data_IF_918745664640
#
_entry.id   IF_918745664640
#
_cell.length_a   1.000
_cell.length_b   1.000
_cell.length_c   1.000
_cell.angle_alpha   90.00
_cell.angle_beta   90.00
_cell.angle_gamma   90.00
#
_symmetry.space_group_name_H-M   'P 1'
#
loop_
_entity.id
_entity.type
_entity.pdbx_description
1 polymer ?
#
# COMPACT_ATOMS: atom_id res chain seq x y z
N UNK A 1 -39.41 -20.01 105.37
CA UNK A 1 -38.52 -19.45 104.92
C UNK A 1 -37.69 -20.51 103.98
N UNK A 2 -37.83 -21.46 103.72
CA UNK A 2 -37.37 -22.61 102.12
C UNK A 2 -38.20 -21.70 100.73
N UNK A 3 -39.75 -21.83 100.98
CA UNK A 3 -39.75 -21.42 99.69
C UNK A 3 -39.76 -20.37 99.11
N UNK A 4 -39.59 -18.91 99.67
CA UNK A 4 -39.36 -17.71 99.46
C UNK A 4 -37.38 -17.32 99.10
N UNK A 5 -36.92 -18.54 99.30
CA UNK A 5 -35.78 -18.22 99.47
C UNK A 5 -35.63 -19.21 97.90
N UNK A 6 -35.99 -20.00 97.23
CA UNK A 6 -35.92 -20.79 96.16
C UNK A 6 -36.59 -19.37 95.41
N UNK A 7 -37.51 -19.13 95.04
CA UNK A 7 -38.44 -18.50 94.51
C UNK A 7 -37.45 -17.07 93.85
N UNK A 8 -36.88 -16.16 94.81
CA UNK A 8 -35.84 -15.32 94.61
C UNK A 8 -34.79 -15.72 94.13
N UNK A 9 -33.86 -17.00 94.12
CA UNK A 9 -33.05 -17.69 93.33
C UNK A 9 -33.38 -17.68 91.80
N UNK A 10 -34.55 -18.15 91.40
CA UNK A 10 -35.73 -18.40 90.12
C UNK A 10 -35.42 -17.53 89.12
N UNK A 11 -36.07 -16.38 90.06
CA UNK A 11 -36.33 -14.84 89.73
C UNK A 11 -34.71 -14.17 89.34
N UNK A 12 -33.40 -14.64 89.76
CA UNK A 12 -32.05 -13.85 89.63
C UNK A 12 -32.15 -14.76 88.79
N UNK A 13 -31.93 -16.26 88.56
CA UNK A 13 -31.44 -17.06 87.30
C UNK A 13 -31.58 -16.71 85.98
N UNK A 14 -33.33 -16.65 85.88
CA UNK A 14 -34.52 -16.11 85.06
C UNK A 14 -33.99 -14.64 84.72
N UNK A 15 -33.94 -13.61 85.10
CA UNK A 15 -33.16 -11.77 85.13
C UNK A 15 -32.10 -12.26 84.75
N UNK A 16 -31.07 -12.66 84.91
CA UNK A 16 -29.71 -13.09 84.67
C UNK A 16 -29.46 -13.47 83.37
N UNK A 17 -30.13 -14.56 83.21
CA UNK A 17 -30.35 -15.43 81.29
C UNK A 17 -30.97 -14.41 80.20
N UNK A 18 -31.94 -13.78 81.08
CA UNK A 18 -32.93 -12.89 79.77
C UNK A 18 -31.49 -11.83 79.94
N UNK A 19 -31.35 -11.05 81.02
CA UNK A 19 -30.52 -10.07 80.71
C UNK A 19 -29.15 -10.50 79.94
N UNK A 20 -28.07 -11.35 80.16
CA UNK A 20 -27.27 -12.12 79.00
C UNK A 20 -27.92 -12.56 77.71
N UNK A 21 -29.10 -12.75 77.44
CA UNK A 21 -30.05 -12.96 76.46
C UNK A 21 -29.81 -11.40 75.38
N UNK A 22 -30.05 -9.97 76.37
CA UNK A 22 -30.24 -9.01 75.59
C UNK A 22 -29.08 -8.66 75.47
N UNK A 23 -27.81 -8.84 75.86
CA UNK A 23 -26.28 -8.68 75.37
C UNK A 23 -26.06 -9.43 73.86
N UNK A 24 -26.49 -10.77 74.23
CA UNK A 24 -26.48 -11.52 72.71
C UNK A 24 -27.37 -11.33 71.35
N UNK A 25 -28.46 -10.53 71.81
CA UNK A 25 -29.26 -10.03 70.86
C UNK A 25 -28.70 -8.68 70.12
N UNK A 26 -28.34 -7.98 71.09
CA UNK A 26 -27.63 -6.50 70.44
C UNK A 26 -26.54 -7.64 69.81
N UNK A 27 -25.63 -8.60 69.80
CA UNK A 27 -24.43 -9.09 68.75
C UNK A 27 -24.95 -9.12 67.78
N UNK A 28 -26.03 -10.18 67.80
CA UNK A 28 -26.82 -10.88 66.24
C UNK A 28 -27.53 -9.20 65.32
N UNK A 29 -27.95 -8.07 66.02
CA UNK A 29 -28.64 -7.40 65.72
C UNK A 29 -27.27 -6.40 65.07
N UNK A 30 -26.06 -5.79 65.79
CA UNK A 30 -25.06 -5.42 65.33
C UNK A 30 -23.92 -6.03 64.39
N UNK A 31 -24.09 -6.93 63.88
CA UNK A 31 -23.13 -7.65 62.93
C UNK A 31 -23.75 -7.20 61.24
N UNK A 32 -25.14 -7.14 61.27
CA UNK A 32 -25.01 -6.43 60.37
C UNK A 32 -24.31 -5.27 59.82
N UNK A 33 -23.48 -4.71 60.42
CA UNK A 33 -23.41 -3.17 60.34
C UNK A 33 -21.91 -3.09 60.18
N UNK A 34 -20.85 -4.04 60.87
CA UNK A 34 -19.70 -3.44 61.41
C UNK A 34 -18.50 -4.14 60.39
N UNK A 35 -17.50 -3.71 59.09
CA UNK A 35 -16.11 -3.69 59.12
C UNK A 35 -15.66 -4.07 60.08
N UNK A 36 -14.91 -4.95 60.55
CA UNK A 36 -14.08 -5.43 61.38
C UNK A 36 -13.32 -6.20 60.81
N UNK A 37 -11.69 -5.26 61.07
CA UNK A 37 -10.77 -5.49 60.19
C UNK A 37 -9.96 -6.68 60.17
N UNK A 38 -10.89 -7.86 60.94
CA UNK A 38 -10.65 -9.08 61.41
C UNK A 38 -11.94 -9.85 61.49
N UNK A 39 -12.44 -10.57 60.13
CA UNK A 39 -13.16 -11.27 60.22
C UNK A 39 -13.29 -13.02 60.95
N UNK A 40 -11.71 -13.46 61.06
CA UNK A 40 -11.81 -14.56 61.83
C UNK A 40 -11.79 -14.52 63.17
N UNK A 41 -11.55 -13.17 63.81
CA UNK A 41 -11.62 -12.96 65.23
C UNK A 41 -12.65 -12.74 66.02
N UNK A 42 -13.55 -12.05 65.13
CA UNK A 42 -15.12 -12.18 65.19
C UNK A 42 -15.64 -13.83 64.73
N UNK A 43 -14.81 -14.45 63.82
CA UNK A 43 -15.74 -15.62 63.40
C UNK A 43 -16.08 -15.84 65.02
N UNK A 44 -14.53 -16.72 65.30
CA UNK A 44 -14.39 -17.55 66.72
C UNK A 44 -15.04 -16.56 68.01
N UNK A 45 -15.42 -15.33 68.10
CA UNK A 45 -16.04 -14.64 69.45
C UNK A 45 -17.38 -15.07 68.86
N UNK A 46 -17.88 -15.16 67.69
CA UNK A 46 -19.72 -15.68 67.66
C UNK A 46 -19.62 -17.34 67.71
N UNK A 47 -18.47 -18.04 67.42
CA UNK A 47 -18.66 -19.33 67.33
C UNK A 47 -18.82 -19.92 68.75
N UNK A 48 -17.85 -18.88 69.51
CA UNK A 48 -17.78 -19.08 71.33
C UNK A 48 -19.15 -18.93 71.96
N UNK A 49 -20.10 -18.03 71.34
CA UNK A 49 -20.92 -17.59 71.70
C UNK A 49 -22.03 -18.60 71.63
N UNK A 50 -22.26 -19.09 70.11
CA UNK A 50 -22.67 -20.13 70.08
C UNK A 50 -22.85 -21.42 70.91
N UNK A 51 -21.71 -21.37 71.05
CA UNK A 51 -21.12 -22.73 71.85
C UNK A 51 -21.93 -22.59 73.50
N UNK A 52 -21.68 -21.27 73.79
CA UNK A 52 -22.27 -20.70 75.27
C UNK A 52 -23.78 -20.67 75.27
N UNK A 53 -24.90 -20.48 74.19
CA UNK A 53 -26.21 -20.29 74.14
C UNK A 53 -26.43 -21.83 74.22
N UNK A 54 -25.67 -22.73 73.22
CA UNK A 54 -26.19 -24.01 73.27
C UNK A 54 -25.66 -24.88 74.72
N UNK A 55 -25.56 -24.34 75.41
CA UNK A 55 -24.59 -24.99 76.25
C UNK A 55 -25.57 -24.51 77.38
N UNK A 56 -26.39 -23.27 77.47
CA UNK A 56 -27.57 -22.57 78.30
C UNK A 56 -28.88 -22.79 78.26
N UNK A 57 -29.00 -23.61 76.68
CA UNK A 57 -30.13 -24.06 76.27
C UNK A 57 -30.74 -25.08 76.75
N UNK A 58 -29.45 -26.24 76.90
CA UNK A 58 -29.17 -27.21 77.42
C UNK A 58 -29.36 -27.45 79.23
N UNK A 59 -28.99 -26.46 79.56
CA UNK A 59 -29.07 -26.06 81.26
C UNK A 59 -30.74 -25.73 81.82
N UNK A 60 -31.57 -25.05 80.46
CA UNK A 60 -32.77 -24.80 80.49
C UNK A 60 -33.68 -25.83 80.19
N UNK A 61 -33.05 -26.72 79.89
CA UNK A 61 -33.88 -28.15 78.97
C UNK A 61 -34.01 -29.17 80.04
N UNK A 62 -32.72 -28.88 80.57
CA UNK A 62 -32.26 -29.78 81.96
C UNK A 62 -33.28 -29.05 83.17
N UNK A 63 -33.72 -28.24 83.28
CA UNK A 63 -34.12 -27.46 84.27
C UNK A 63 -35.84 -27.85 83.86
N UNK A 64 -36.19 -27.63 82.99
CA UNK A 64 -37.52 -28.03 82.64
C UNK A 64 -37.48 -29.87 83.16
N UNK A 65 -36.94 -30.71 82.53
CA UNK A 65 -37.15 -32.16 82.76
C UNK A 65 -36.87 -32.53 84.27
N UNK A 66 -36.45 -31.47 85.51
CA UNK A 66 -36.19 -31.56 86.71
C UNK A 66 -37.34 -30.71 87.23
N UNK A 67 -37.79 -29.58 86.82
CA UNK A 67 -39.11 -29.13 87.10
C UNK A 67 -40.61 -30.09 86.73
N UNK A 68 -40.43 -30.61 85.77
CA UNK A 68 -41.33 -31.81 85.37
C UNK A 68 -41.29 -32.90 86.38
N UNK A 69 -40.50 -33.45 87.14
CA UNK A 69 -39.47 -34.61 88.15
C UNK A 69 -40.25 -34.36 89.33
N UNK A 70 -40.43 -33.37 89.95
CA UNK A 70 -40.55 -32.33 90.96
C UNK A 70 -42.06 -31.87 91.54
N UNK A 71 -42.04 -32.77 93.04
CA UNK A 71 -43.91 -33.11 93.71
C UNK A 71 -44.08 -31.90 94.28
N UNK A 72 -43.23 -30.71 94.59
CA UNK A 72 -43.33 -30.41 96.10
C UNK A 72 -43.90 -28.67 95.88
N UNK A 73 -43.86 -28.37 94.32
CA UNK A 73 -44.36 -27.20 93.81
C UNK A 73 -46.24 -26.97 93.80
N UNK A 74 -46.39 -26.12 94.13
CA UNK A 74 -47.90 -25.27 93.34
C UNK A 74 -48.37 -25.40 92.31
N UNK A 75 -49.55 -25.99 91.75
CA UNK A 75 -49.66 -25.99 90.47
C UNK A 75 -49.02 -24.53 89.35
N UNK A 76 -50.18 -23.50 90.04
CA UNK A 76 -50.21 -22.29 89.49
C UNK A 76 -48.27 -21.73 89.72
N UNK A 77 -47.51 -22.08 90.41
CA UNK A 77 -46.09 -21.71 90.74
C UNK A 77 -45.47 -22.45 89.56
N UNK A 78 -45.86 -23.67 89.61
CA UNK A 78 -45.28 -24.52 88.35
C UNK A 78 -45.59 -24.63 86.86
N UNK A 79 -46.61 -23.96 86.82
CA UNK A 79 -47.03 -23.30 85.01
C UNK A 79 -46.78 -22.04 84.85
N UNK A 80 -46.37 -21.15 85.80
CA UNK A 80 -45.61 -19.81 85.77
C UNK A 80 -44.01 -19.82 85.77
N UNK A 81 -43.22 -21.22 85.98
CA UNK A 81 -42.14 -21.73 86.13
C UNK A 81 -41.83 -22.59 84.33
N UNK A 82 -42.80 -23.20 83.77
CA UNK A 82 -43.34 -23.98 82.91
C UNK A 82 -43.09 -23.09 81.95
N UNK A 83 -43.76 -21.71 81.87
CA UNK A 83 -43.75 -20.81 80.28
C UNK A 83 -42.75 -19.67 80.58
N UNK A 84 -41.93 -19.42 81.88
CA UNK A 84 -40.83 -19.21 81.64
C UNK A 84 -40.14 -19.67 81.27
N UNK A 85 -39.35 -20.85 81.44
CA UNK A 85 -38.66 -22.10 80.77
C UNK A 85 -39.18 -22.02 79.72
N UNK A 86 -39.87 -21.71 78.82
CA UNK A 86 -40.71 -22.61 77.39
C UNK A 86 -39.97 -21.02 76.64
N UNK A 87 -40.53 -19.76 76.99
CA UNK A 87 -40.40 -18.39 76.75
C UNK A 87 -38.71 -18.28 76.48
N UNK A 88 -38.17 -18.85 77.71
CA UNK A 88 -36.48 -18.68 77.23
C UNK A 88 -35.83 -19.85 76.67
N UNK A 89 -36.16 -20.71 76.23
CA UNK A 89 -36.28 -21.68 75.27
C UNK A 89 -36.37 -21.71 73.68
N UNK A 90 -37.82 -20.83 73.71
CA UNK A 90 -37.90 -20.35 72.40
C UNK A 90 -36.90 -19.57 72.38
N UNK A 91 -36.21 -18.47 73.07
CA UNK A 91 -35.50 -17.20 72.87
C UNK A 91 -34.15 -17.33 72.49
N UNK A 92 -33.45 -18.36 73.45
CA UNK A 92 -32.67 -19.67 73.20
C UNK A 92 -32.40 -20.02 71.90
N UNK A 93 -33.52 -20.14 71.13
CA UNK A 93 -33.72 -21.48 69.98
C UNK A 93 -33.54 -20.43 68.66
N UNK A 94 -34.63 -18.95 68.86
CA UNK A 94 -34.44 -17.73 67.60
C UNK A 94 -32.61 -17.75 67.56
N UNK A 95 -31.91 -16.73 68.97
CA UNK A 95 -31.10 -15.95 68.68
C UNK A 95 -29.98 -17.72 68.40
N UNK A 96 -29.90 -18.86 68.69
CA UNK A 96 -28.79 -19.62 68.39
C UNK A 96 -29.22 -20.18 66.88
N UNK A 97 -30.41 -20.18 66.35
CA UNK A 97 -30.34 -20.05 65.47
C UNK A 97 -29.73 -19.11 64.31
N UNK A 98 -30.36 -17.53 64.34
CA UNK A 98 -29.70 -16.64 63.96
C UNK A 98 -28.33 -16.39 64.16
N UNK A 99 -27.81 -17.21 65.22
CA UNK A 99 -26.24 -16.61 65.47
C UNK A 99 -25.49 -18.11 64.42
N UNK A 100 -26.32 -19.34 64.44
CA UNK A 100 -25.39 -20.02 63.76
C UNK A 100 -25.85 -19.66 62.15
N UNK A 101 -26.58 -18.82 61.57
CA UNK A 101 -26.57 -18.56 60.68
C UNK A 101 -25.82 -17.57 59.98
N UNK A 102 -25.39 -16.97 60.80
CA UNK A 102 -24.11 -15.57 60.95
C UNK A 102 -23.18 -16.33 61.04
N UNK A 103 -22.96 -17.74 61.72
CA UNK A 103 -21.33 -17.98 61.15
C UNK A 103 -21.44 -18.82 60.49
N UNK A 104 -22.16 -19.48 59.79
CA UNK A 104 -22.14 -19.85 58.33
C UNK A 104 -22.02 -19.41 57.31
N UNK A 105 -22.53 -18.20 57.42
CA UNK A 105 -22.30 -16.57 56.32
C UNK A 105 -20.93 -16.44 56.46
N UNK A 106 -20.42 -16.25 57.60
CA UNK A 106 -19.07 -15.45 57.57
C UNK A 106 -17.86 -16.43 57.00
N UNK A 107 -18.41 -17.73 57.42
CA UNK A 107 -17.22 -18.98 57.04
C UNK A 107 -17.09 -19.32 55.69
N UNK A 108 -18.45 -19.08 55.03
CA UNK A 108 -18.31 -19.48 53.68
C UNK A 108 -17.92 -18.15 52.68
N UNK A 109 -18.20 -16.39 53.78
CA UNK A 109 -17.67 -15.63 53.26
C UNK A 109 -15.79 -15.94 53.17
N UNK A 110 -15.78 -15.81 53.99
CA UNK A 110 -14.00 -16.11 54.69
C UNK A 110 -13.37 -16.92 53.22
N UNK A 111 -14.31 -18.24 53.41
CA UNK A 111 -13.54 -19.68 52.44
C UNK A 111 -13.33 -18.56 50.81
N UNK A 112 -14.21 -17.89 50.56
CA UNK A 112 -14.40 -17.33 49.10
C UNK A 112 -14.03 -16.25 48.81
N UNK A 113 -13.40 -15.45 50.07
CA UNK A 113 -11.88 -14.49 50.18
C UNK A 113 -10.90 -15.05 50.61
N UNK A 114 -10.52 -16.09 51.11
CA UNK A 114 -9.46 -16.82 50.32
C UNK A 114 -8.89 -17.33 48.98
N UNK A 115 -10.38 -18.19 49.01
CA UNK A 115 -10.37 -18.75 47.18
C UNK A 115 -9.82 -17.56 46.49
N UNK A 116 -10.69 -16.08 46.53
CA UNK A 116 -10.42 -15.31 45.76
C UNK A 116 -8.86 -15.11 45.38
N UNK A 117 -8.39 -15.24 46.94
CA UNK A 117 -6.67 -13.99 47.10
C UNK A 117 -5.89 -15.58 46.64
N UNK A 118 -6.21 -16.92 46.74
CA UNK A 118 -5.36 -17.70 46.59
C UNK A 118 -5.66 -18.37 44.82
N UNK A 119 -6.90 -17.52 44.04
CA UNK A 119 -7.08 -17.38 42.91
C UNK A 119 -5.93 -16.39 41.84
N UNK A 120 -6.33 -14.99 42.74
CA UNK A 120 -5.01 -14.49 42.19
C UNK A 120 -3.74 -14.27 42.23
N UNK A 121 -3.36 -15.20 43.18
CA UNK A 121 -1.72 -15.61 42.96
C UNK A 121 -1.17 -16.43 41.78
N UNK A 122 -2.19 -17.72 41.73
CA UNK A 122 -2.03 -18.39 40.80
C UNK A 122 -1.88 -18.09 39.10
N UNK A 123 -3.01 -16.59 39.04
CA UNK A 123 -3.33 -15.95 37.87
C UNK A 123 -2.05 -15.12 37.45
N UNK A 124 -1.62 -14.25 38.59
CA UNK A 124 -0.26 -13.69 39.07
C UNK A 124 0.88 -14.29 38.21
N UNK A 125 0.99 -15.53 38.84
CA UNK A 125 2.07 -16.11 38.97
C UNK A 125 2.38 -16.99 37.32
N UNK A 126 1.51 -17.29 36.90
CA UNK A 126 1.18 -18.17 35.54
C UNK A 126 1.76 -16.70 34.13
N UNK A 127 0.99 -15.61 34.88
CA UNK A 127 1.55 -14.55 34.22
C UNK A 127 2.80 -14.02 34.23
N UNK A 128 3.44 -14.63 35.41
CA UNK A 128 4.79 -14.28 35.62
C UNK A 128 5.82 -15.48 35.33
N UNK A 129 5.16 -16.36 34.64
CA UNK A 129 6.47 -17.56 35.17
C UNK A 129 5.98 -18.39 33.57
N UNK A 130 4.94 -18.86 33.42
CA UNK A 130 4.34 -20.03 32.36
C UNK A 130 4.17 -19.65 31.09
N UNK A 131 3.28 -18.44 30.65
CA UNK A 131 2.62 -18.06 29.06
C UNK A 131 4.49 -17.30 28.60
N UNK A 132 4.49 -15.89 29.57
CA UNK A 132 5.84 -15.30 29.01
C UNK A 132 6.92 -14.64 30.00
N UNK A 133 7.60 -16.00 30.02
CA UNK A 133 8.93 -15.57 31.27
C UNK A 133 9.99 -14.10 30.81
N UNK A 134 10.13 -13.61 29.86
CA UNK A 134 10.65 -12.88 28.86
C UNK A 134 9.90 -11.38 28.52
N UNK A 135 8.99 -11.65 29.42
CA UNK A 135 7.79 -9.66 28.83
C UNK A 135 7.96 -9.06 29.91
N UNK A 136 8.23 -9.75 31.92
CA UNK A 136 8.48 -8.71 32.83
C UNK A 136 9.38 -8.20 33.76
N UNK A 137 10.44 -8.56 32.91
CA UNK A 137 12.11 -8.49 33.89
C UNK A 137 12.40 -7.93 33.05
N UNK A 138 12.53 -7.25 32.07
CA UNK A 138 13.74 -5.87 31.64
C UNK A 138 12.71 -5.34 30.36
N UNK A 139 13.06 -3.84 29.86
CA UNK A 139 12.57 -3.39 29.18
C UNK A 139 11.56 -4.18 28.05
N UNK A 140 10.11 -3.96 28.17
CA UNK A 140 9.20 -4.50 27.41
C UNK A 140 8.85 -3.84 25.98
N UNK A 141 10.02 -3.04 25.83
CA UNK A 141 10.93 -2.65 24.14
C UNK A 141 11.48 -3.52 23.96
N UNK A 142 12.47 -4.33 24.36
CA UNK A 142 13.75 -4.75 23.83
C UNK A 142 13.10 -6.41 23.43
N UNK A 143 12.23 -6.88 24.45
CA UNK A 143 12.29 -7.92 24.44
C UNK A 143 11.04 -8.51 23.33
N UNK A 144 10.06 -7.92 23.57
CA UNK A 144 8.99 -7.84 22.03
C UNK A 144 9.82 -7.71 20.29
N UNK A 145 10.79 -6.55 20.82
CA UNK A 145 11.75 -6.23 19.80
C UNK A 145 12.48 -7.80 19.02
N UNK A 146 12.88 -8.54 20.44
CA UNK A 146 13.80 -9.90 20.12
C UNK A 146 12.91 -11.19 19.80
N UNK A 147 11.71 -11.19 19.98
CA UNK A 147 11.09 -12.41 18.94
C UNK A 147 11.02 -11.81 18.18
N UNK A 148 10.23 -10.80 17.81
CA UNK A 148 9.95 -10.17 16.79
C UNK A 148 11.39 -10.14 15.85
N UNK A 149 12.21 -10.01 16.39
CA UNK A 149 13.18 -9.62 15.28
C UNK A 149 13.83 -11.39 14.69
N UNK A 150 13.50 -12.67 15.95
CA UNK A 150 14.03 -13.47 15.36
C UNK A 150 12.76 -14.13 14.19
N UNK A 151 11.80 -13.70 14.20
CA UNK A 151 10.61 -13.85 13.04
C UNK A 151 11.38 -13.38 11.80
N UNK A 152 12.06 -12.67 11.97
CA UNK A 152 12.45 -11.62 10.99
C UNK A 152 12.61 -12.16 9.24
N UNK A 153 13.06 -13.61 9.23
CA UNK A 153 13.09 -14.89 8.34
C UNK A 153 11.61 -14.99 7.22
N UNK A 154 10.53 -14.45 8.39
CA UNK A 154 8.99 -14.95 7.62
C UNK A 154 7.98 -13.48 7.02
N UNK A 155 7.60 -13.67 6.40
CA UNK A 155 6.64 -12.55 5.49
C UNK A 155 5.84 -12.02 6.65
N UNK A 156 5.39 -10.78 6.51
CA UNK A 156 4.79 -10.18 7.61
C UNK A 156 2.94 -10.34 7.46
N UNK A 157 2.48 -11.43 6.23
CA UNK A 157 1.34 -11.90 6.29
C UNK A 157 1.53 -13.21 7.49
N UNK A 158 2.41 -13.61 7.43
CA UNK A 158 2.63 -15.37 8.19
C UNK A 158 2.70 -14.41 9.85
N UNK A 159 3.32 -13.47 9.71
CA UNK A 159 3.52 -12.98 11.08
C UNK A 159 2.14 -12.21 11.56
N UNK A 160 1.66 -11.92 11.00
CA UNK A 160 -0.19 -11.50 11.13
C UNK A 160 -0.66 -12.31 11.72
N UNK A 161 -0.47 -13.98 11.15
CA UNK A 161 -1.50 -14.73 11.89
C UNK A 161 -1.04 -15.63 13.37
N UNK A 162 0.37 -14.89 13.62
CA UNK A 162 0.44 -15.80 15.28
C UNK A 162 0.57 -13.92 16.55
N UNK A 163 0.55 -13.05 16.00
CA UNK A 163 -0.28 -12.54 16.95
C UNK A 163 -1.79 -12.57 17.16
N UNK A 164 -1.96 -13.18 17.70
CA UNK A 164 -3.64 -13.66 18.10
C UNK A 164 -4.31 -12.49 19.39
N UNK A 165 -4.97 -12.30 18.90
CA UNK A 165 -5.76 -11.10 19.52
C UNK A 165 -6.80 -12.28 20.53
N UNK A 166 -7.49 -13.51 20.18
CA UNK A 166 -7.84 -14.60 20.99
C UNK A 166 -7.66 -14.67 22.75
N UNK A 167 -5.80 -14.85 22.63
CA UNK A 167 -5.24 -14.93 23.94
C UNK A 167 -5.49 -13.01 24.88
N UNK A 168 -5.55 -12.06 24.27
CA UNK A 168 -5.76 -11.06 24.64
C UNK A 168 -7.04 -10.93 25.37
N UNK A 169 -8.44 -11.44 24.25
CA UNK A 169 -9.49 -11.28 24.76
C UNK A 169 -9.91 -12.41 25.79
N UNK A 170 -9.41 -13.03 25.35
CA UNK A 170 -9.96 -14.33 27.12
C UNK A 170 -8.99 -13.82 28.36
N UNK A 171 -7.80 -13.27 28.47
CA UNK A 171 -7.13 -12.11 30.04
C UNK A 171 -7.92 -10.94 29.97
N UNK A 172 -8.75 -10.36 29.07
CA UNK A 172 -9.73 -9.09 29.71
C UNK A 172 -10.67 -9.35 29.96
N UNK A 173 -11.53 -11.03 29.68
CA UNK A 173 -12.75 -11.60 30.62
C UNK A 173 -12.06 -11.67 31.55
N UNK A 174 -11.32 -12.56 31.86
CA UNK A 174 -10.26 -13.16 33.44
C UNK A 174 -10.20 -11.93 34.08
N UNK A 175 -9.87 -10.91 33.54
CA UNK A 175 -9.50 -9.45 34.50
C UNK A 175 -11.01 -8.68 34.48
N UNK A 176 -12.04 -8.91 33.98
CA UNK A 176 -13.79 -8.89 34.45
C UNK A 176 -14.33 -9.54 35.17
N UNK A 177 -13.93 -10.66 35.42
CA UNK A 177 -14.68 -11.89 35.62
C UNK A 177 -14.15 -11.82 37.30
N UNK A 178 -12.50 -11.68 37.65
CA UNK A 178 -11.90 -11.16 38.92
C UNK A 178 -12.36 -9.72 39.42
N UNK A 179 -12.79 -8.69 38.73
CA UNK A 179 -13.14 -7.59 39.19
C UNK A 179 -14.81 -7.58 39.33
N UNK A 180 -15.51 -8.23 38.79
CA UNK A 180 -16.53 -8.67 39.52
C UNK A 180 -17.08 -9.26 40.54
N UNK A 181 -16.28 -10.75 41.09
CA UNK A 181 -16.22 -11.24 41.86
C UNK A 181 -15.37 -10.30 43.42
N UNK A 182 -14.28 -9.93 43.14
CA UNK A 182 -13.65 -8.80 44.05
C UNK A 182 -14.83 -7.87 44.73
N UNK A 183 -16.16 -7.06 43.89
CA UNK A 183 -16.87 -6.60 44.49
C UNK A 183 -17.82 -7.01 44.81
N UNK A 184 -18.46 -8.07 44.30
CA UNK A 184 -19.57 -9.27 45.24
C UNK A 184 -19.12 -9.71 46.68
N UNK A 185 -18.03 -10.06 46.80
CA UNK A 185 -16.95 -10.38 48.22
C UNK A 185 -16.50 -9.10 48.84
N UNK A 186 -17.10 -7.92 48.21
CA UNK A 186 -15.95 -6.32 49.14
C UNK A 186 -14.86 -7.20 49.26
N UNK A 187 -13.73 -7.42 49.00
CA UNK A 187 -11.90 -7.43 48.85
C UNK A 187 -11.39 -6.23 49.92
N UNK A 188 -10.39 -7.18 50.27
CA UNK A 188 -9.43 -5.96 50.81
C UNK A 188 -9.24 -5.00 49.56
N UNK A 189 -8.42 -3.66 50.34
CA UNK A 189 -7.71 -2.70 49.05
C UNK A 189 -6.95 -3.60 48.64
N UNK A 190 -5.53 -4.45 48.97
CA UNK A 190 -4.81 -5.08 48.79
C UNK A 190 -4.83 -6.22 46.99
N UNK A 191 -5.85 -6.41 47.28
CA UNK A 191 -6.24 -7.33 46.30
C UNK A 191 -6.68 -6.57 45.43
N UNK A 192 -7.50 -5.47 45.28
CA UNK A 192 -8.17 -4.74 44.41
C UNK A 192 -6.71 -3.93 43.69
N UNK A 193 -5.83 -3.53 44.35
CA UNK A 193 -4.60 -3.01 44.06
C UNK A 193 -4.22 -3.91 42.59
N UNK A 194 -3.77 -5.01 43.60
CA UNK A 194 -3.34 -6.34 42.66
C UNK A 194 -4.05 -6.21 41.67
N UNK A 195 -5.00 -6.52 41.11
CA UNK A 195 -5.98 -6.34 39.96
C UNK A 195 -6.21 -5.25 39.04
N UNK A 196 -5.95 -4.28 39.95
CA UNK A 196 -5.50 -2.78 38.83
C UNK A 196 -3.80 -2.94 38.80
N UNK A 197 -3.03 -3.33 39.16
CA UNK A 197 -1.75 -3.14 38.13
C UNK A 197 -1.90 -4.46 37.49
N UNK A 198 -2.44 -5.80 37.33
CA UNK A 198 -2.71 -6.36 36.14
C UNK A 198 -3.48 -5.78 35.15
N UNK A 199 -4.44 -4.78 35.48
CA UNK A 199 -5.20 -4.37 34.42
C UNK A 199 -4.01 -3.13 33.32
N UNK A 200 -3.30 -2.64 34.37
CA UNK A 200 -2.60 -1.98 33.56
C UNK A 200 -1.69 -2.63 32.72
N UNK A 201 -1.12 -3.78 32.99
CA UNK A 201 0.06 -4.29 32.52
C UNK A 201 -0.94 -5.07 31.33
N UNK A 202 -2.29 -5.09 31.45
CA UNK A 202 -2.81 -5.69 30.48
C UNK A 202 -2.64 -4.90 28.76
N UNK A 203 -3.20 -3.46 29.69
CA UNK A 203 -3.21 -2.48 28.61
C UNK A 203 -2.57 -2.05 27.84
N UNK A 204 -0.84 -1.82 28.83
CA UNK A 204 0.23 -2.14 27.99
C UNK A 204 0.67 -2.94 26.68
N UNK A 205 0.23 -4.60 27.41
CA UNK A 205 0.37 -5.27 26.28
C UNK A 205 -0.52 -5.38 24.81
N UNK A 206 -1.82 -4.96 25.06
CA UNK A 206 -2.59 -4.72 24.47
C UNK A 206 -2.31 -3.49 23.07
N UNK A 207 -1.73 -2.62 24.06
CA UNK A 207 -1.53 -1.38 23.51
C UNK A 207 -0.02 -1.65 22.14
N UNK A 208 0.98 -2.29 22.97
CA UNK A 208 2.12 -2.85 22.02
C UNK A 208 1.76 -3.60 21.09
N UNK A 209 0.88 -4.71 21.23
CA UNK A 209 0.67 -5.79 19.88
C UNK A 209 -0.23 -4.88 19.23
N UNK A 210 -1.26 -3.83 19.67
CA UNK A 210 -2.34 -3.38 18.41
C UNK A 210 -0.90 -2.18 17.41
N UNK A 211 -0.18 -1.69 18.16
CA UNK A 211 1.43 -1.11 17.37
C UNK A 211 1.73 -2.08 16.69
N UNK A 212 1.94 -3.04 17.14
CA UNK A 212 2.94 -4.04 16.34
C UNK A 212 1.76 -4.39 14.85
N UNK A 213 0.96 -4.73 15.37
CA UNK A 213 -0.50 -5.05 13.68
C UNK A 213 -0.41 -3.98 13.27
N UNK A 214 -0.20 -2.37 13.81
CA UNK A 214 -0.64 -1.51 12.85
C UNK A 214 0.22 -1.42 11.99
N UNK A 215 1.95 -1.75 12.26
CA UNK A 215 2.82 -1.30 11.54
C UNK A 215 3.61 -2.78 10.65
N UNK A 216 2.80 -3.83 10.82
CA UNK A 216 2.77 -4.83 9.54
C UNK A 216 1.71 -4.81 8.88
N UNK A 217 0.72 -4.57 9.28
CA UNK A 217 -0.46 -4.00 8.04
C UNK A 217 0.03 -3.05 6.85
N UNK A 218 0.80 -1.73 7.53
CA UNK A 218 1.19 -0.77 6.75
C UNK A 218 2.34 -1.30 5.97
N UNK A 219 3.22 -2.72 6.57
CA UNK A 219 4.17 -3.50 5.71
C UNK A 219 3.42 -4.34 4.33
N UNK A 220 2.67 -4.81 4.97
CA UNK A 220 1.89 -5.81 4.07
C UNK A 220 1.26 -5.09 2.45
N UNK A 221 0.95 -3.57 3.12
CA UNK A 221 0.07 -2.56 2.25
C UNK A 221 1.18 -2.34 1.68
N UNK A 222 2.08 -1.49 2.14
CA UNK A 222 3.21 -1.36 0.97
C UNK A 222 3.76 -2.56 0.12
N UNK A 223 4.09 -3.92 0.37
CA UNK A 223 4.81 -4.96 0.08
C UNK A 223 3.57 -4.99 -1.36
N UNK A 224 2.08 -4.94 -1.29
CA UNK A 224 1.35 -4.76 -2.21
C UNK A 224 1.57 -4.16 -2.93
N UNK A 225 1.72 -2.66 -3.23
CA UNK A 225 1.99 -1.82 -3.64
C UNK A 225 3.34 -1.82 -4.61
N UNK A 226 4.31 -2.47 -3.77
CA UNK A 226 5.54 -2.41 -4.70
C UNK A 226 5.32 -3.40 -5.50
N UNK A 227 4.93 -5.06 -4.99
CA UNK A 227 4.59 -5.96 -6.24
C UNK A 227 3.69 -5.47 -7.47
N UNK A 228 2.43 -4.71 -6.83
CA UNK A 228 2.06 -4.52 -8.68
C UNK A 228 2.60 -3.33 -9.41
N UNK A 229 3.49 -2.66 -8.84
CA UNK A 229 4.61 -1.82 -9.20
C UNK A 229 5.24 -2.55 -9.99
N UNK A 230 5.91 -3.77 -9.64
CA UNK A 230 6.99 -4.42 -10.11
C UNK A 230 6.09 -5.29 -11.37
N UNK A 231 5.28 -5.72 -10.88
CA UNK A 231 4.59 -6.51 -12.58
C UNK A 231 3.88 -4.95 -13.35
N UNK A 232 3.28 -3.95 -13.08
CA UNK A 232 3.24 -3.14 -13.97
C UNK A 232 4.86 -2.69 -14.89
N UNK A 233 6.06 -2.53 -14.39
CA UNK A 233 6.82 -2.65 -14.64
C UNK A 233 7.29 -3.35 -15.70
N UNK A 234 7.34 -4.61 -15.39
CA UNK A 234 7.77 -5.78 -16.12
C UNK A 234 6.52 -5.86 -17.43
N UNK A 235 5.57 -5.78 -17.43
CA UNK A 235 4.40 -5.27 -18.84
C UNK A 235 5.19 -4.49 -19.63
N UNK A 236 5.45 -3.28 -18.72
CA UNK A 236 5.69 -2.10 -19.95
C UNK A 236 7.16 -2.41 -20.13
N UNK A 237 8.06 -3.44 -19.63
CA UNK A 237 9.45 -3.35 -20.16
C UNK A 237 9.44 -4.51 -21.09
N UNK A 238 8.32 -5.06 -21.18
CA UNK A 238 8.11 -6.36 -22.68
C UNK A 238 7.26 -5.61 -23.49
N UNK A 239 6.43 -4.55 -23.33
CA UNK A 239 5.98 -3.80 -24.46
C UNK A 239 6.91 -3.47 -25.18
N UNK A 240 7.86 -2.58 -24.14
CA UNK A 240 9.08 -1.74 -24.76
C UNK A 240 9.61 -2.64 -25.54
N UNK A 241 10.41 -3.71 -24.97
CA UNK A 241 11.13 -4.81 -25.87
C UNK A 241 10.76 -5.13 -27.02
N UNK A 242 8.92 -5.19 -27.39
CA UNK A 242 8.02 -5.26 -28.72
C UNK A 242 7.91 -4.06 -29.73
N UNK A 243 7.95 -3.13 -28.56
CA UNK A 243 8.32 -1.42 -29.56
C UNK A 243 9.91 -1.15 -30.31
N UNK A 244 10.69 -1.80 -29.38
CA UNK A 244 12.58 -1.98 -30.04
C UNK A 244 12.68 -3.28 -31.15
N UNK A 245 11.61 -4.19 -31.42
CA UNK A 245 11.97 -5.70 -32.02
C UNK A 245 10.89 -4.88 -33.05
N UNK A 246 10.56 -3.95 -33.10
CA UNK A 246 9.52 -3.58 -34.70
C UNK A 246 9.86 -2.99 -35.61
N UNK A 247 9.84 -3.37 -36.73
CA UNK A 247 10.80 -3.03 -37.92
C UNK A 247 11.39 -2.06 -38.00
N UNK A 248 12.86 -1.95 -38.13
CA UNK A 248 13.89 -1.13 -38.02
C UNK A 248 13.44 0.31 -38.82
N UNK A 249 12.59 0.26 -39.79
CA UNK A 249 12.01 1.81 -40.56
C UNK A 249 10.69 1.97 -40.30
N UNK A 250 10.69 3.02 -40.06
CA UNK A 250 9.11 3.58 -39.77
C UNK A 250 8.62 3.79 -40.89
N UNK A 251 7.05 4.37 -40.75
CA UNK A 251 5.92 4.63 -41.48
C UNK A 251 5.74 5.78 -41.31
N UNK A 252 5.92 6.59 -42.33
CA UNK A 252 5.86 7.78 -42.48
C UNK A 252 5.82 8.65 -43.93
N UNK A 253 4.69 9.53 -44.21
CA UNK A 253 4.40 9.94 -45.42
C UNK A 253 5.06 11.55 -45.16
N UNK A 254 5.69 12.00 -44.11
CA UNK A 254 5.86 13.60 -44.08
C UNK A 254 7.17 13.30 -42.55
N UNK A 255 7.46 14.89 -42.95
CA UNK A 255 8.77 15.17 -41.75
C UNK A 255 7.71 15.30 -40.33
N UNK A 256 6.53 15.66 -40.45
CA UNK A 256 5.61 15.90 -39.46
C UNK A 256 4.92 14.47 -38.73
N UNK A 257 5.08 13.76 -39.69
CA UNK A 257 4.45 12.39 -39.02
C UNK A 257 5.95 11.61 -38.28
N UNK A 258 7.36 11.61 -38.72
CA UNK A 258 8.39 11.39 -38.26
C UNK A 258 8.51 12.01 -36.82
N UNK A 259 7.92 13.74 -36.41
CA UNK A 259 8.03 14.47 -35.51
C UNK A 259 6.73 13.29 -34.60
N UNK A 260 5.91 13.27 -34.91
CA UNK A 260 4.99 12.96 -34.23
C UNK A 260 5.60 11.23 -34.01
N UNK A 261 6.30 10.67 -33.88
CA UNK A 261 6.44 9.49 -33.69
C UNK A 261 7.26 9.21 -33.20
N UNK A 262 8.26 10.29 -33.22
CA UNK A 262 9.98 10.45 -31.96
C UNK A 262 9.05 11.40 -31.13
N UNK A 263 7.92 12.20 -30.87
CA UNK A 263 7.20 12.85 -29.42
C UNK A 263 6.58 11.15 -29.14
N UNK A 264 5.88 10.63 -29.62
CA UNK A 264 5.07 9.23 -28.89
C UNK A 264 6.23 8.68 -28.36
N UNK A 265 7.51 8.04 -29.07
CA UNK A 265 8.97 7.25 -28.86
C UNK A 265 8.76 8.34 -27.31
N UNK A 266 9.55 8.93 -27.48
CA UNK A 266 10.05 9.91 -26.32
C UNK A 266 9.17 9.76 -24.75
N UNK A 267 7.46 9.81 -25.14
CA UNK A 267 6.74 10.38 -24.13
C UNK A 267 6.58 8.77 -23.50
N UNK A 268 6.97 7.74 -24.13
CA UNK A 268 6.25 6.06 -23.76
C UNK A 268 7.54 5.87 -22.53
N UNK A 269 8.78 6.25 -23.32
CA UNK A 269 9.97 5.97 -22.75
C UNK A 269 10.62 6.79 -21.43
N UNK A 270 10.18 7.75 -21.76
CA UNK A 270 10.02 8.82 -20.33
C UNK A 270 9.36 8.26 -19.14
N UNK A 271 7.79 7.80 -19.70
CA UNK A 271 6.95 6.70 -18.51
C UNK A 271 7.88 5.84 -18.06
N UNK A 272 8.09 4.97 -19.28
CA UNK A 272 8.90 3.75 -18.56
C UNK A 272 9.50 3.92 -17.73
N UNK A 273 10.62 5.24 -17.83
CA UNK A 273 12.12 5.26 -16.61
C UNK A 273 11.38 6.19 -15.07
N UNK A 274 10.18 6.94 -15.66
CA UNK A 274 9.25 7.29 -14.58
C UNK A 274 8.57 6.10 -13.71
N UNK A 275 8.35 5.12 -14.43
CA UNK A 275 7.71 3.66 -13.86
C UNK A 275 8.63 3.00 -12.84
N UNK A 276 9.90 2.98 -13.35
CA UNK A 276 11.24 2.39 -13.06
C UNK A 276 11.82 2.90 -11.61
N UNK A 277 12.02 4.28 -11.76
CA UNK A 277 11.99 4.91 -10.41
C UNK A 277 10.81 4.96 -9.22
N UNK A 278 9.68 5.13 -9.98
CA UNK A 278 8.32 4.61 -8.63
C UNK A 278 8.59 3.23 -8.05
N UNK A 279 9.33 2.42 -8.60
CA UNK A 279 9.36 0.89 -8.56
C UNK A 279 10.22 0.59 -7.37
N UNK A 280 11.42 1.18 -7.51
CA UNK A 280 12.53 1.77 -6.80
C UNK A 280 12.13 2.13 -5.25
N UNK A 281 11.41 3.67 -5.78
CA UNK A 281 11.11 4.13 -4.57
C UNK A 281 10.20 2.79 -3.65
N UNK A 282 9.52 2.56 -3.93
CA UNK A 282 8.53 1.41 -3.21
C UNK A 282 9.40 0.31 -2.46
N UNK A 283 10.49 -0.46 -3.43
CA UNK A 283 11.39 -0.93 -3.13
C UNK A 283 12.15 -0.44 -1.93
N UNK A 284 12.45 0.70 -1.71
CA UNK A 284 13.56 1.57 -0.46
C UNK A 284 12.75 1.14 0.28
N UNK A 285 11.29 1.54 0.49
CA UNK A 285 10.21 1.58 2.26
C UNK A 285 10.54 0.07 2.48
N UNK A 286 10.51 -0.95 1.66
CA UNK A 286 10.43 -2.22 1.74
C UNK A 286 11.99 -3.52 1.86
N UNK A 287 12.71 -2.70 1.51
CA UNK A 287 13.79 -3.90 1.43
C UNK A 287 14.07 -4.17 2.35
N UNK A 288 14.26 -4.16 3.93
CA UNK A 288 14.47 -5.13 4.54
C UNK A 288 13.68 -6.00 5.23
N UNK A 289 12.61 -5.98 4.32
CA UNK A 289 11.63 -7.44 4.52
C UNK A 289 11.61 -7.72 3.59
N UNK A 290 12.41 -7.86 2.23
CA UNK A 290 12.59 -8.56 1.13
C UNK A 290 13.05 -10.40 1.36
N UNK A 291 12.84 -10.83 0.75
CA UNK A 291 13.37 -12.31 0.28
C UNK A 291 14.78 -12.05 -0.65
N UNK A 292 15.69 -12.76 -0.34
CA UNK A 292 16.91 -12.98 -1.78
C UNK A 292 16.71 -13.31 -3.05
N UNK A 293 15.36 -14.15 -2.98
CA UNK A 293 15.15 -14.54 -4.59
C UNK A 293 13.95 -13.06 -4.90
N UNK A 294 13.02 -12.95 -4.21
CA UNK A 294 12.41 -11.44 -4.58
C UNK A 294 12.96 -10.22 -5.38
N UNK A 295 14.53 -9.77 -4.70
CA UNK A 295 15.56 -8.87 -4.94
C UNK A 295 16.50 -9.00 -6.07
N UNK A 296 16.10 -10.83 -6.38
CA UNK A 296 16.69 -11.34 -7.87
C UNK A 296 15.91 -10.96 -8.62
N UNK A 297 14.60 -10.80 -8.53
CA UNK A 297 13.47 -10.24 -9.47
C UNK A 297 13.49 -9.19 -9.61
N UNK A 298 13.41 -8.23 -8.77
CA UNK A 298 13.90 -6.84 -9.30
C UNK A 298 15.03 -6.64 -9.82
N UNK A 299 16.07 -7.06 -9.38
CA UNK A 299 17.57 -6.24 -9.91
C UNK A 299 17.07 -7.17 -11.87
N UNK A 300 16.86 -8.45 -12.22
CA UNK A 300 16.94 -8.71 -13.72
C UNK A 300 15.62 -7.76 -14.55
N UNK A 301 14.84 -6.90 -13.56
CA UNK A 301 13.31 -6.45 -14.34
C UNK A 301 14.18 -4.85 -14.05
N UNK A 302 15.38 -4.79 -13.16
CA UNK A 302 15.68 -3.21 -13.31
C UNK A 302 16.77 -3.01 -14.46
N UNK A 303 17.50 -4.37 -14.81
CA UNK A 303 18.81 -4.67 -15.49
C UNK A 303 17.84 -4.54 -17.42
N UNK A 304 16.83 -5.27 -17.22
CA UNK A 304 16.06 -5.33 -18.33
C UNK A 304 15.91 -4.14 -19.09
N UNK A 305 15.20 -3.38 -17.92
CA UNK A 305 14.65 -1.81 -18.02
C UNK A 305 15.61 -0.21 -18.56
N UNK A 306 16.98 -0.93 -17.94
CA UNK A 306 17.86 -0.49 -18.37
C UNK A 306 18.69 -0.58 -19.87
N UNK A 307 18.51 -1.78 -20.00
CA UNK A 307 18.68 -2.05 -20.99
C UNK A 307 18.30 -1.66 -22.55
N UNK A 308 16.76 -1.56 -22.32
CA UNK A 308 15.16 -1.60 -22.87
C UNK A 308 15.92 0.40 -23.25
N UNK A 309 15.86 1.32 -22.03
CA UNK A 309 16.35 2.56 -21.92
C UNK A 309 17.45 2.80 -23.05
N UNK A 310 18.52 2.21 -22.78
CA UNK A 310 19.72 2.77 -23.55
C UNK A 310 19.35 2.07 -25.25
N UNK A 311 18.68 1.36 -25.37
CA UNK A 311 18.25 0.78 -26.97
C UNK A 311 17.58 2.29 -27.17
N UNK A 312 16.17 2.23 -26.36
CA UNK A 312 15.37 3.64 -26.80
C UNK A 312 16.06 4.75 -27.27
N UNK A 313 16.57 4.85 -26.36
CA UNK A 313 17.43 6.47 -26.34
C UNK A 313 18.21 6.34 -27.99
N UNK A 314 19.53 5.20 -28.32
CA UNK A 314 19.77 5.12 -29.76
C UNK A 314 19.02 5.21 -31.04
N UNK A 315 17.90 4.55 -30.64
CA UNK A 315 16.54 5.04 -31.39
C UNK A 315 15.93 5.81 -31.30
N UNK A 316 15.52 7.12 -30.42
CA UNK A 316 15.25 8.46 -30.72
C UNK A 316 16.52 8.97 -30.73
N UNK A 317 18.11 8.98 -30.86
CA UNK A 317 18.68 10.09 -31.31
C UNK A 317 18.65 9.45 -33.06
N UNK A 318 18.36 8.34 -33.59
CA UNK A 318 18.49 7.90 -35.05
C UNK A 318 17.09 8.57 -35.83
N UNK A 319 16.05 8.95 -34.96
CA UNK A 319 15.06 9.57 -35.63
C UNK A 319 14.92 11.08 -35.36
N UNK A 320 15.60 11.43 -34.66
CA UNK A 320 16.08 12.68 -34.85
C UNK A 320 16.75 13.06 -35.82
N UNK A 321 18.17 11.95 -36.17
CA UNK A 321 18.58 12.10 -37.43
C UNK A 321 17.96 12.18 -38.80
N UNK A 322 16.66 11.33 -38.70
CA UNK A 322 16.07 11.26 -40.20
C UNK A 322 15.11 12.41 -40.37
N UNK A 323 14.82 12.82 -39.02
CA UNK A 323 13.34 13.64 -39.01
C UNK A 323 14.49 15.44 -39.43
N UNK A 324 15.81 15.17 -39.45
CA UNK A 324 16.55 16.92 -39.87
C UNK A 324 16.62 16.55 -40.97
N UNK A 325 17.85 15.41 -41.62
CA UNK A 325 17.60 14.81 -42.99
C UNK A 325 16.84 15.24 -43.67
N UNK A 326 15.34 14.70 -43.15
CA UNK A 326 13.97 15.04 -44.17
C UNK A 326 13.56 16.47 -44.70
N UNK A 327 14.04 17.20 -42.73
CA UNK A 327 13.50 18.79 -43.45
C UNK A 327 14.56 19.27 -44.04
N UNK A 328 15.61 19.20 -44.38
CA UNK A 328 16.37 19.55 -45.22
C UNK A 328 16.66 19.30 -46.23
N UNK A 329 16.32 17.99 -47.21
CA UNK A 329 15.74 17.12 -47.83
C UNK A 329 14.77 17.74 -48.93
N UNK A 330 13.59 18.52 -48.18
CA UNK A 330 12.69 18.99 -48.47
C UNK A 330 13.19 20.54 -49.15
N UNK A 331 13.59 21.44 -48.28
CA UNK A 331 14.15 22.60 -48.60
C UNK A 331 15.22 22.29 -50.52
N UNK A 332 16.37 21.23 -50.46
CA UNK A 332 16.98 21.29 -51.06
C UNK A 332 15.96 20.62 -52.76
N UNK A 333 14.74 19.89 -52.21
CA UNK A 333 14.13 19.64 -53.25
C UNK A 333 13.26 20.47 -54.21
N UNK A 334 12.95 21.53 -53.19
CA UNK A 334 12.21 22.54 -53.74
C UNK A 334 12.98 23.67 -54.07
N UNK A 335 14.22 23.72 -53.55
CA UNK A 335 15.60 24.86 -53.96
C UNK A 335 15.43 24.38 -55.51
N UNK A 336 15.84 22.70 -56.07
CA UNK A 336 16.37 22.12 -56.80
C UNK A 336 14.83 22.26 -57.98
N UNK A 337 14.21 22.06 -57.81
CA UNK A 337 12.71 22.10 -58.28
C UNK A 337 12.84 23.69 -58.93
N UNK A 338 13.01 24.58 -58.03
CA UNK A 338 12.79 26.00 -58.76
C UNK A 338 13.89 26.47 -59.97
N UNK A 339 15.42 25.79 -59.47
CA UNK A 339 16.52 26.12 -60.83
C UNK A 339 16.00 25.55 -61.64
N UNK A 340 15.44 23.81 -61.97
CA UNK A 340 15.00 23.46 -63.24
C UNK A 340 13.65 24.37 -63.82
N UNK A 341 12.45 25.04 -62.84
CA UNK A 341 11.64 25.46 -63.42
C UNK A 341 11.96 26.95 -64.28
N UNK A 342 13.18 27.31 -63.63
CA UNK A 342 13.55 28.81 -64.09
C UNK A 342 15.07 28.36 -65.51
N UNK A 343 15.02 27.01 -65.29
CA UNK A 343 15.85 26.87 -67.09
C UNK A 343 14.80 26.25 -67.91
N UNK A 344 13.58 25.97 -67.37
CA UNK A 344 12.64 25.41 -68.09
C UNK A 344 11.55 26.66 -69.29
N UNK A 345 11.67 27.54 -68.37
CA UNK A 345 11.14 29.38 -68.31
C UNK A 345 12.07 30.33 -69.53
N UNK A 346 13.27 29.72 -69.25
CA UNK A 346 14.41 30.17 -70.17
C UNK A 346 14.25 29.74 -71.78
N UNK A 347 13.41 28.38 -72.00
CA UNK A 347 13.54 27.87 -73.12
C UNK A 347 12.17 28.42 -74.05
N UNK A 348 12.88 29.12 -74.64
CA UNK A 348 11.75 29.91 -76.12
C UNK A 348 10.95 28.73 -76.39
N UNK A 349 9.38 29.03 -75.93
CA UNK A 349 8.18 28.23 -76.75
C UNK A 349 7.60 28.03 -78.27
N UNK A 350 8.35 28.95 -78.69
CA UNK A 350 8.27 29.72 -80.07
C UNK A 350 9.27 29.22 -80.89
N UNK A 351 9.88 28.55 -81.88
CA UNK A 351 10.64 28.86 -83.14
C UNK A 351 10.93 29.82 -83.65
N UNK A 352 11.41 31.05 -83.38
CA UNK A 352 11.15 31.81 -84.87
C UNK A 352 11.48 31.85 -86.09
N UNK A 353 10.47 32.39 -86.46
CA UNK A 353 10.36 32.44 -88.28
C UNK A 353 11.40 33.40 -88.35
N UNK A 354 12.21 34.15 -87.67
CA UNK A 354 12.99 35.11 -88.27
C UNK A 354 14.61 35.12 -88.15
N UNK A 355 15.64 34.44 -89.31
CA UNK A 355 16.99 33.85 -89.15
C UNK A 355 17.80 35.00 -89.65
N UNK A 356 18.18 35.91 -89.10
CA UNK A 356 19.74 36.22 -88.96
C UNK A 356 20.60 35.58 -88.42
N UNK A 357 21.14 35.77 -88.87
CA UNK A 357 23.23 35.32 -88.22
C UNK A 357 23.33 35.37 -86.78
N UNK A 358 22.88 36.70 -86.39
CA UNK A 358 23.18 37.61 -85.41
C UNK A 358 21.74 36.46 -84.27
N UNK A 359 20.45 36.84 -84.81
CA UNK A 359 19.80 36.05 -83.71
C UNK A 359 20.02 34.62 -83.54
N UNK A 360 20.41 33.70 -84.46
CA UNK A 360 20.74 32.63 -84.88
C UNK A 360 22.37 32.06 -83.66
N UNK A 361 23.39 33.24 -83.31
CA UNK A 361 24.52 33.24 -82.54
C UNK A 361 23.99 33.74 -80.93
N UNK A 362 23.05 34.45 -80.82
CA UNK A 362 22.30 35.19 -79.43
C UNK A 362 21.59 34.29 -78.69
N UNK A 363 20.61 33.00 -79.81
CA UNK A 363 19.87 32.01 -79.00
C UNK A 363 21.23 30.72 -78.68
N UNK A 364 22.24 30.58 -79.67
CA UNK A 364 23.56 29.63 -79.39
C UNK A 364 23.80 30.14 -77.63
N UNK A 365 24.11 31.57 -77.68
CA UNK A 365 24.39 31.79 -76.23
C UNK A 365 23.80 31.72 -74.90
N UNK A 366 22.16 31.81 -75.28
CA UNK A 366 21.52 31.52 -74.81
C UNK A 366 21.20 29.85 -74.20
N UNK A 367 21.44 29.31 -75.34
CA UNK A 367 21.23 27.24 -74.74
C UNK A 367 22.86 27.09 -74.62
N UNK A 368 23.90 27.95 -74.45
CA UNK A 368 25.19 27.30 -74.06
C UNK A 368 24.93 27.83 -72.59
N UNK A 369 24.22 28.98 -72.72
CA UNK A 369 24.49 29.30 -70.79
C UNK A 369 23.43 28.74 -70.30
N UNK A 370 22.28 28.13 -70.27
CA UNK A 370 21.44 26.84 -70.30
C UNK A 370 22.12 25.75 -69.39
N UNK A 371 22.68 25.45 -70.61
CA UNK A 371 23.38 24.12 -70.23
C UNK A 371 24.32 24.10 -69.26
N UNK A 372 25.07 25.44 -69.20
CA UNK A 372 26.60 25.94 -67.98
C UNK A 372 25.47 25.79 -67.04
N UNK A 373 24.41 26.25 -66.60
CA UNK A 373 23.79 26.56 -65.62
C UNK A 373 23.10 24.87 -65.22
N UNK A 374 22.75 24.31 -66.02
CA UNK A 374 22.11 22.80 -65.39
C UNK A 374 24.04 22.11 -65.14
N UNK A 375 25.05 22.10 -65.97
CA UNK A 375 26.34 21.49 -65.18
C UNK A 375 26.48 22.02 -64.03
N UNK A 376 26.42 23.24 -63.93
CA UNK A 376 26.58 24.19 -62.09
C UNK A 376 26.21 23.13 -61.33
N UNK A 377 24.65 22.94 -61.27
CA UNK A 377 23.58 22.21 -60.63
C UNK A 377 23.64 21.11 -60.12
N UNK A 378 24.32 20.32 -61.21
CA UNK A 378 24.38 18.95 -61.34
C UNK A 378 25.00 17.86 -60.40
N UNK A 379 25.88 18.41 -59.36
CA UNK A 379 26.28 18.09 -58.17
C UNK A 379 25.45 18.05 -57.18
N UNK A 380 24.77 18.93 -56.85
CA UNK A 380 23.35 19.42 -56.23
C UNK A 380 22.13 18.57 -56.68
N UNK A 381 22.15 18.68 -57.73
CA UNK A 381 21.26 16.76 -57.90
C UNK A 381 21.52 15.63 -57.44
N UNK A 382 22.56 15.44 -57.92
CA UNK A 382 22.68 14.12 -57.13
C UNK A 382 22.93 14.22 -55.35
N UNK A 383 23.32 15.37 -54.71
CA UNK A 383 23.15 15.03 -53.46
C UNK A 383 21.89 14.73 -52.65
N UNK A 384 20.82 15.77 -53.85
CA UNK A 384 19.37 15.68 -53.26
C UNK A 384 18.83 13.74 -53.49
N UNK A 385 19.19 13.66 -54.68
CA UNK A 385 18.83 12.17 -55.14
C UNK A 385 19.75 10.91 -54.43
N UNK A 386 20.98 11.57 -53.38
CA UNK A 386 21.39 10.61 -52.76
C UNK A 386 20.92 10.44 -51.27
N UNK A 387 20.58 11.80 -50.78
CA UNK A 387 20.42 12.18 -49.61
C UNK A 387 18.96 11.54 -49.65
N UNK A 388 17.88 11.55 -50.40
CA UNK A 388 16.63 10.68 -50.88
C UNK A 388 16.55 9.34 -50.59
N UNK A 389 17.40 8.87 -51.44
CA UNK A 389 17.52 7.60 -51.17
C UNK A 389 18.23 6.74 -50.15
N UNK A 390 19.34 7.84 -49.39
CA UNK A 390 19.64 7.47 -47.97
C UNK A 390 18.33 7.85 -47.04
N UNK A 391 17.59 8.52 -47.05
CA UNK A 391 16.43 8.50 -46.20
C UNK A 391 15.47 7.51 -46.22
N UNK A 392 15.14 6.86 -47.55
CA UNK A 392 14.42 5.90 -47.95
C UNK A 392 15.36 4.44 -47.46
N UNK A 393 16.19 4.08 -46.77
CA UNK A 393 16.79 3.09 -45.86
C UNK A 393 16.42 3.01 -44.98
N UNK A 394 15.68 4.09 -44.18
CA UNK A 394 15.10 4.22 -43.16
C UNK A 394 13.83 4.38 -42.76
N UNK A 395 13.32 4.90 -43.87
CA UNK A 395 11.85 5.48 -43.78
C UNK A 395 11.29 4.70 -44.96
N UNK A 396 9.88 3.75 -44.72
CA UNK A 396 8.64 3.88 -45.74
C UNK A 396 7.86 4.27 -46.41
N UNK A 397 8.46 5.28 -47.44
CA UNK A 397 7.69 6.67 -47.82
C UNK A 397 7.70 6.46 -49.76
N UNK A 398 6.52 5.29 -50.04
CA UNK A 398 6.17 5.67 -51.66
C UNK A 398 5.61 7.23 -52.27
N UNK A 399 5.55 8.06 -51.66
CA UNK A 399 5.48 9.70 -52.15
C UNK A 399 6.57 10.02 -52.26
N UNK A 400 7.72 9.47 -51.18
CA UNK A 400 8.69 10.30 -51.67
C UNK A 400 9.93 9.78 -52.36
N UNK A 401 9.74 8.45 -52.56
CA UNK A 401 10.50 7.63 -53.65
C UNK A 401 10.01 7.99 -55.33
N UNK A 402 8.63 8.11 -55.16
CA UNK A 402 7.82 9.03 -56.39
C UNK A 402 8.63 10.35 -57.15
N UNK A 403 8.99 11.15 -55.77
CA UNK A 403 9.17 12.46 -56.43
C UNK A 403 10.66 12.67 -56.85
N UNK A 404 11.66 11.96 -55.66
CA UNK A 404 12.94 11.66 -56.21
C UNK A 404 13.05 11.18 -57.90
N UNK A 405 11.94 10.12 -58.18
CA UNK A 405 11.98 9.57 -59.41
C UNK A 405 11.46 10.97 -60.30
N UNK A 406 10.55 11.89 -60.48
CA UNK A 406 10.12 12.79 -60.86
C UNK A 406 11.14 13.86 -61.34
N UNK A 407 12.01 14.11 -60.03
CA UNK A 407 13.19 15.27 -60.35
C UNK A 407 14.36 14.75 -61.26
N UNK A 408 14.70 13.64 -61.27
CA UNK A 408 15.34 12.75 -62.20
C UNK A 408 14.97 13.25 -63.50
N UNK A 409 13.57 12.43 -63.35
CA UNK A 409 13.27 12.50 -65.02
C UNK A 409 13.40 13.58 -65.53
N UNK A 410 12.76 14.77 -64.49
CA UNK A 410 12.89 16.53 -65.33
C UNK A 410 13.91 17.21 -65.13
N UNK A 411 15.09 16.67 -64.83
CA UNK A 411 16.12 16.97 -64.93
C UNK A 411 16.35 16.37 -66.47
N UNK A 412 16.56 14.99 -66.42
CA UNK A 412 16.88 14.75 -68.14
C UNK A 412 16.33 15.12 -69.14
N UNK A 413 14.70 15.44 -68.75
CA UNK A 413 13.96 16.04 -69.91
C UNK A 413 14.50 17.71 -70.18
N UNK A 414 14.76 18.62 -69.34
CA UNK A 414 15.30 19.37 -69.28
C UNK A 414 17.35 19.85 -70.19
N UNK A 415 17.76 18.47 -69.66
CA UNK A 415 19.39 18.67 -70.21
C UNK A 415 19.11 18.28 -71.79
N UNK A 416 18.32 17.12 -71.91
CA UNK A 416 18.06 16.57 -73.20
C UNK A 416 17.58 18.00 -74.47
N UNK A 417 16.47 18.21 -74.05
CA UNK A 417 15.85 19.41 -74.83
C UNK A 417 16.57 20.59 -74.90
N UNK A 418 17.72 21.02 -73.77
CA UNK A 418 19.07 22.22 -74.10
C UNK A 418 19.68 21.94 -74.93
N UNK A 419 20.42 20.54 -74.82
CA UNK A 419 21.49 19.68 -75.55
C UNK A 419 21.12 19.50 -77.51
N UNK A 420 19.49 19.20 -77.39
CA UNK A 420 19.25 18.41 -78.71
C UNK A 420 19.01 20.37 -79.32
N UNK A 421 18.29 21.32 -78.96
CA UNK A 421 17.79 22.46 -79.44
C UNK A 421 19.25 23.03 -79.79
N UNK A 422 20.61 22.90 -78.61
CA UNK A 422 21.45 23.51 -79.02
C UNK A 422 22.24 22.96 -80.44
N UNK A 423 22.41 21.65 -80.47
CA UNK A 423 23.14 20.91 -81.58
C UNK A 423 21.99 21.46 -82.72
N UNK A 424 21.03 21.11 -82.90
CA UNK A 424 20.18 21.91 -84.04
C UNK A 424 20.94 23.60 -84.47
N UNK A 425 20.81 24.52 -83.38
CA UNK A 425 21.12 25.24 -83.86
C UNK A 425 22.86 25.63 -84.49
N UNK A 426 23.76 25.10 -83.47
CA UNK A 426 25.10 24.69 -84.07
C UNK A 426 25.53 23.97 -85.14
N UNK A 427 24.37 23.02 -85.83
CA UNK A 427 24.28 22.65 -87.25
C UNK A 427 23.86 23.13 -88.48
N UNK A 428 22.76 24.15 -88.14
CA UNK A 428 22.27 25.70 -88.77
C UNK A 428 23.26 26.47 -89.21
N UNK A 429 23.90 27.19 -88.63
CA UNK A 429 24.91 27.90 -88.09
C UNK A 429 26.24 27.35 -89.03
N UNK A 430 26.35 26.32 -88.44
CA UNK A 430 27.63 25.70 -89.78
C UNK A 430 27.19 25.67 -91.58
N UNK A 431 25.79 25.14 -91.32
CA UNK A 431 25.28 25.88 -92.69
C UNK A 431 25.34 26.98 -93.19
N UNK A 432 24.75 28.06 -92.30
CA UNK A 432 24.69 29.43 -93.03
C UNK A 432 26.23 29.72 -93.19
N UNK A 433 27.39 29.88 -92.05
CA UNK A 433 28.49 29.88 -92.61
C UNK A 433 29.25 29.41 -93.81
N UNK A 434 29.21 27.91 -94.19
CA UNK A 434 29.16 27.25 -95.19
C UNK A 434 29.18 27.91 -96.82
N UNK A 435 27.36 28.15 -96.58
CA UNK A 435 26.40 29.07 -97.71
C UNK A 435 26.97 30.53 -97.87
N UNK A 436 28.02 31.67 -97.14
CA UNK A 436 27.93 32.31 -96.81
C UNK A 436 29.43 32.71 -97.57
N UNK A 437 29.74 31.94 -97.54
CA UNK A 437 31.27 31.67 -97.93
C UNK A 437 31.39 31.37 -99.66
N UNK A 438 30.36 30.86 -100.77
CA UNK A 438 30.61 30.57 -101.91
C UNK A 438 30.20 32.48 -102.28
N UNK A 439 30.86 32.15 -103.28
CA UNK A 439 31.10 33.38 -104.59
C UNK A 439 30.00 34.13 -104.97
N UNK A 440 29.08 33.30 -104.63
CA UNK A 440 27.56 34.03 -105.73
C UNK A 440 26.37 34.44 -105.31
N UNK A 441 26.45 35.76 -105.00
CA UNK A 441 25.43 36.39 -104.67
C UNK A 441 24.27 36.45 -105.80
N UNK A 442 22.96 35.63 -105.11
CA UNK A 442 21.85 35.66 -105.88
C UNK A 442 20.37 34.63 -104.91
N UNK A 443 20.63 34.11 -104.21
CA UNK A 443 19.77 33.08 -103.57
C UNK A 443 19.38 33.63 -101.84
N UNK A 444 18.18 34.35 -101.99
CA UNK A 444 17.39 34.87 -100.80
C UNK A 444 17.00 33.56 -99.91
N UNK A 445 18.05 33.75 -98.68
CA UNK A 445 17.97 32.75 -98.29
C UNK A 445 16.43 32.13 -97.00
N UNK A 446 15.36 33.47 -97.44
CA UNK A 446 14.00 33.05 -97.17
C UNK A 446 13.12 31.91 -97.88
N UNK A 447 13.61 31.42 -99.16
CA UNK A 447 12.99 30.59 -99.99
C UNK A 447 13.75 29.36 -99.55
N UNK A 448 14.89 28.73 -99.16
CA UNK A 448 15.28 27.50 -98.44
C UNK A 448 14.94 27.15 -97.16
N UNK A 449 14.47 28.39 -96.56
CA UNK A 449 13.55 27.45 -94.90
C UNK A 449 12.27 27.34 -95.04
N UNK A 450 11.71 27.80 -96.35
CA UNK A 450 10.27 27.29 -96.37
C UNK A 450 10.25 25.91 -96.89
N UNK A 451 11.58 24.99 -97.41
CA UNK A 451 11.37 23.71 -97.78
C UNK A 451 11.94 22.97 -96.96
N UNK A 452 12.37 23.03 -95.87
CA UNK A 452 12.79 22.33 -94.65
C UNK A 452 11.63 22.15 -93.49
N UNK A 453 10.78 23.30 -93.67
CA UNK A 453 9.43 22.66 -92.72
C UNK A 453 8.43 21.72 -93.50
N UNK A 454 8.65 21.58 -94.83
CA UNK A 454 7.65 20.74 -95.34
C UNK A 454 8.56 19.05 -95.10
N UNK A 455 9.67 18.49 -94.80
CA UNK A 455 10.23 17.31 -93.89
C UNK A 455 10.52 17.35 -92.78
N UNK A 456 9.66 17.67 -91.94
CA UNK A 456 9.92 16.92 -90.23
C UNK A 456 8.31 16.38 -90.09
#
# INVERSE_FOLDING_TARGET
TQASTMEQQLYTAVSSTSSWLDGVENVVLSDSLLLADNVEAQLEKQETLASDLHRVAGEVTLSQTLLAASSGLRQEERALLEDNLDCLKERLGALGGALGQSCDHMRTRTHQLTAYQVGIYPFIQIQLFTSWPSLFTKDTKCQVLQVLAETTDRPASEQLQVVTEDNLKEFEKKIAELKSRGAALQADQISTDKILKLQDAYEELAMAVGSRRSGLNQNVALKLQYERALQDLADLVDTAKGKMAADQRIVAASADEVQSHLDKHKEFFQGLESHMILTETYYGKICGLMLPKERRVLEETLNQTRGVLRQSHSKGVELEGILETWRRLVQDYQSMGGQLEAVEESIPAVGLVEETEEKLMERISLYQGLKGKLTEHQHKLQQVLGEGKRLLLSVCCPALENQLAVLGEHWLDNTSKVNKELQRLEAILKHWTRSGTSPDRSVNPALWFSNWHGQV
#
